data_IF_276297600858
#
_entry.id   IF_276297600858
#
_cell.length_a   1.000
_cell.length_b   1.000
_cell.length_c   1.000
_cell.angle_alpha   90.00
_cell.angle_beta   90.00
_cell.angle_gamma   90.00
#
_symmetry.space_group_name_H-M   'P 1'
#
loop_
_entity.id
_entity.type
_entity.pdbx_description
1 polymer ?
#
# COMPACT_ATOMS: atom_id res chain seq x y z
N UNK A 1 -5.48 -9.94 9.14
CA UNK A 1 -4.77 -9.36 10.31
C UNK A 1 -4.00 -8.13 9.19
N UNK A 2 -3.96 -7.57 10.45
CA UNK A 2 -3.64 -5.98 9.91
C UNK A 2 -1.92 -5.48 10.22
N UNK A 3 -1.45 -4.90 9.67
CA UNK A 3 -0.36 -3.84 9.83
C UNK A 3 -0.21 -2.66 9.29
N UNK A 4 0.94 -1.75 10.19
CA UNK A 4 0.75 -0.21 9.54
C UNK A 4 2.42 -0.16 9.65
N UNK A 5 3.26 0.20 8.50
CA UNK A 5 5.05 0.62 8.64
C UNK A 5 4.87 1.66 7.84
N UNK A 6 5.79 2.09 8.21
CA UNK A 6 6.58 3.89 8.07
C UNK A 6 6.83 4.89 8.48
N UNK A 7 7.65 5.80 8.20
CA UNK A 7 6.89 5.99 6.62
C UNK A 7 8.83 5.64 5.93
N UNK A 8 8.49 5.03 4.88
CA UNK A 8 9.67 4.93 3.74
C UNK A 8 9.25 5.78 2.48
N UNK A 9 9.84 6.40 2.31
CA UNK A 9 10.50 7.24 0.85
C UNK A 9 9.29 8.33 0.55
N UNK A 10 8.47 8.97 2.33
CA UNK A 10 7.86 9.68 2.35
C UNK A 10 6.33 8.92 2.47
N UNK A 11 6.05 8.20 2.44
CA UNK A 11 4.91 6.96 2.20
C UNK A 11 4.77 6.03 3.64
N UNK A 12 3.74 5.66 4.10
CA UNK A 12 3.32 4.70 4.63
C UNK A 12 2.62 4.01 4.45
N UNK A 13 2.90 2.49 5.06
CA UNK A 13 2.36 1.14 4.18
C UNK A 13 1.28 0.61 5.07
N UNK A 14 0.15 0.28 5.15
CA UNK A 14 -0.82 -0.60 5.73
C UNK A 14 -0.85 -1.90 4.70
N UNK A 15 -1.05 -2.87 5.78
CA UNK A 15 -1.32 -4.23 4.79
C UNK A 15 -2.55 -5.04 5.50
N UNK A 16 -3.20 -5.39 4.81
CA UNK A 16 -4.24 -6.61 5.68
C UNK A 16 -4.20 -7.86 4.98
N UNK A 17 -4.35 -9.09 5.55
CA UNK A 17 -4.32 -10.23 5.10
C UNK A 17 -5.55 -11.37 5.78
N UNK A 18 -5.91 -12.29 5.00
CA UNK A 18 -7.28 -13.09 5.62
C UNK A 18 -7.37 -14.20 4.70
N UNK A 19 -7.75 -15.23 5.71
CA UNK A 19 -8.15 -16.61 4.73
C UNK A 19 -9.06 -16.33 3.84
N UNK A 20 -8.70 -17.60 2.44
CA UNK A 20 -9.61 -17.50 1.43
C UNK A 20 -10.34 -18.83 1.24
N UNK A 21 -11.42 -18.72 0.87
CA UNK A 21 -12.31 -20.39 1.31
C UNK A 21 -12.12 -20.63 2.51
N UNK A 22 -11.99 -22.13 2.56
CA UNK A 22 -11.69 -22.65 3.37
C UNK A 22 -10.79 -22.52 4.73
N UNK A 23 -10.09 -21.49 4.00
CA UNK A 23 -9.07 -20.98 5.15
C UNK A 23 -7.56 -21.72 5.44
N UNK A 24 -7.12 -22.43 4.58
CA UNK A 24 -6.06 -23.26 4.25
C UNK A 24 -5.35 -22.32 4.02
N UNK A 25 -5.32 -21.41 2.67
CA UNK A 25 -4.84 -20.10 2.20
C UNK A 25 -5.40 -18.75 2.38
N UNK A 26 -4.24 -18.18 2.58
CA UNK A 26 -4.53 -16.57 2.69
C UNK A 26 -4.01 -15.94 1.76
N UNK A 27 -5.02 -14.61 1.55
CA UNK A 27 -4.73 -13.55 0.46
C UNK A 27 -3.91 -12.08 1.12
N UNK A 28 -3.22 -11.47 0.31
CA UNK A 28 -3.00 -10.01 1.10
C UNK A 28 -2.82 -9.19 0.06
N UNK A 29 -3.18 -8.21 0.87
CA UNK A 29 -3.61 -6.50 0.23
C UNK A 29 -2.55 -5.82 0.98
N UNK A 30 -1.57 -4.45 0.45
CA UNK A 30 -1.24 -3.26 0.96
C UNK A 30 -1.51 -2.19 0.36
N UNK A 31 -1.29 -0.76 0.77
CA UNK A 31 -2.47 0.18 0.37
C UNK A 31 -0.68 1.41 0.95
N UNK A 32 -0.61 2.22 -0.36
CA UNK A 32 0.57 2.94 0.01
C UNK A 32 0.21 4.02 -0.07
N UNK A 33 -0.14 4.90 1.23
CA UNK A 33 -0.73 6.02 1.86
C UNK A 33 0.11 7.04 2.03
N UNK A 34 -0.47 8.01 2.08
CA UNK A 34 0.42 9.44 1.64
C UNK A 34 0.66 9.54 3.25
N UNK A 35 -0.65 9.74 4.56
CA UNK A 35 -0.51 10.19 5.84
C UNK A 35 -0.35 8.59 6.48
N UNK A 36 -0.37 8.83 8.07
CA UNK A 36 -0.64 7.13 8.55
C UNK A 36 -1.81 7.36 8.56
N UNK A 37 -2.26 5.94 8.29
CA UNK A 37 -3.29 5.18 8.51
C UNK A 37 -3.84 4.69 9.63
N UNK A 38 -4.95 4.74 10.82
CA UNK A 38 -4.91 3.85 11.94
C UNK A 38 -5.36 2.57 11.28
N UNK A 39 -6.25 2.09 10.03
CA UNK A 39 -6.41 0.68 9.85
C UNK A 39 -6.28 1.20 8.33
N UNK A 40 -6.05 -0.61 7.75
CA UNK A 40 -6.17 -0.90 6.76
C UNK A 40 -7.95 -0.19 5.54
N UNK A 41 -8.64 -0.11 6.16
CA UNK A 41 -9.78 0.16 5.72
C UNK A 41 -10.16 1.23 5.15
N UNK A 42 -10.13 2.17 6.24
CA UNK A 42 -9.83 3.85 6.05
C UNK A 42 -8.72 4.70 5.57
N UNK A 43 -8.02 4.22 5.33
CA UNK A 43 -6.61 4.46 4.59
C UNK A 43 -6.69 4.71 3.38
N UNK A 44 -6.18 6.04 3.11
CA UNK A 44 -6.24 7.20 2.06
C UNK A 44 -4.88 6.67 1.38
N UNK A 45 -4.89 6.40 0.28
CA UNK A 45 -4.27 5.44 -0.53
C UNK A 45 -3.74 6.17 -1.58
N UNK A 46 -2.36 6.21 -1.89
CA UNK A 46 -1.73 6.72 -2.91
C UNK A 46 -2.04 5.02 -4.35
N UNK A 47 -1.94 4.47 -3.87
CA UNK A 47 -2.22 3.02 -4.88
C UNK A 47 -2.11 1.86 -4.01
N UNK A 48 -2.44 0.55 -4.34
CA UNK A 48 -3.29 -0.53 -4.23
C UNK A 48 -2.00 -1.69 -4.61
N UNK A 49 -1.60 -2.72 -3.66
CA UNK A 49 -0.91 -3.73 -4.44
C UNK A 49 -1.46 -5.07 -3.95
N UNK A 50 -1.47 -5.76 -4.80
CA UNK A 50 -2.21 -6.92 -4.53
C UNK A 50 -1.00 -8.18 -3.88
N UNK A 51 -0.85 -8.95 -3.20
CA UNK A 51 0.47 -10.06 -2.73
C UNK A 51 -0.14 -11.39 -3.45
N UNK A 52 -1.45 -11.38 -3.59
CA UNK A 52 -1.58 -13.01 -4.02
C UNK A 52 -2.57 -13.55 -2.97
N UNK A 53 -3.26 -14.80 -3.05
CA UNK A 53 -4.08 -15.49 -2.48
C UNK A 53 -3.58 -17.13 -2.07
N UNK A 54 -2.66 -17.42 -2.44
CA UNK A 54 -2.05 -18.43 -2.50
C UNK A 54 -0.99 -18.88 -1.38
N UNK A 55 -1.22 -17.89 0.20
CA UNK A 55 -0.17 -18.23 1.17
C UNK A 55 -0.67 -19.35 2.00
N UNK A 56 0.60 -19.63 2.93
CA UNK A 56 0.37 -20.78 3.80
C UNK A 56 0.07 -20.42 5.27
N UNK A 57 0.20 -19.19 5.48
CA UNK A 57 0.16 -18.82 6.39
C UNK A 57 -0.49 -16.78 6.19
N UNK A 58 -0.96 -15.83 7.93
CA UNK A 58 -1.66 -15.16 7.46
C UNK A 58 -0.39 -14.14 7.15
N UNK A 59 1.05 -14.49 8.27
CA UNK A 59 2.30 -14.07 9.02
C UNK A 59 2.99 -14.16 7.31
N UNK A 60 2.95 -15.04 6.77
CA UNK A 60 3.62 -15.11 4.94
C UNK A 60 3.07 -14.17 4.26
N UNK A 61 1.68 -13.85 4.46
CA UNK A 61 1.45 -13.14 3.73
C UNK A 61 1.08 -11.30 3.75
N UNK A 62 1.04 -11.14 4.85
CA UNK A 62 1.46 -10.19 5.56
C UNK A 62 3.47 -9.48 4.97
N UNK A 63 3.75 -10.73 5.49
CA UNK A 63 5.58 -10.56 5.26
C UNK A 63 5.52 -10.34 3.46
N UNK A 64 5.21 -10.94 2.68
CA UNK A 64 5.53 -10.63 1.38
C UNK A 64 5.00 -9.93 0.69
N UNK A 65 3.17 -9.16 0.94
CA UNK A 65 2.85 -7.78 0.59
C UNK A 65 3.26 -6.59 1.15
N UNK A 66 4.24 -6.69 2.52
CA UNK A 66 4.92 -5.79 3.19
C UNK A 66 6.13 -5.70 1.56
N UNK A 67 6.92 -6.92 1.78
CA UNK A 67 8.16 -6.87 0.98
C UNK A 67 7.71 -6.12 -0.27
N UNK A 68 6.49 -6.25 -1.40
CA UNK A 68 6.41 -5.83 -2.48
C UNK A 68 6.18 -3.72 -2.52
N UNK A 69 5.15 -3.76 -1.20
CA UNK A 69 4.81 -2.38 -0.95
C UNK A 69 6.03 -1.57 -0.55
N UNK A 70 7.00 -2.41 0.05
CA UNK A 70 8.50 -1.59 0.33
C UNK A 70 9.43 -1.48 -1.24
N UNK A 71 9.40 -2.53 -1.87
CA UNK A 71 9.88 -2.37 -2.92
C UNK A 71 9.66 -1.56 -4.13
N UNK A 72 8.13 -1.39 -4.40
CA UNK A 72 7.41 -0.17 -5.62
C UNK A 72 7.66 1.34 -4.71
N UNK A 73 7.78 1.24 -3.59
CA UNK A 73 7.98 2.39 -2.65
C UNK A 73 9.67 2.88 -3.29
N UNK A 74 10.60 1.69 -3.16
CA UNK A 74 11.94 2.29 -3.15
C UNK A 74 12.31 2.19 -4.42
N UNK A 75 11.54 2.53 -5.68
CA UNK A 75 11.77 2.35 -6.85
C UNK A 75 10.72 4.37 -7.48
N UNK A 76 10.26 4.18 -6.50
CA UNK A 76 9.60 5.65 -6.85
C UNK A 76 10.80 7.13 -7.14
N UNK A 77 10.92 7.38 -7.68
CA UNK A 77 11.27 8.28 -8.15
C UNK A 77 10.88 9.94 -6.65
N UNK A 78 12.08 10.73 -6.45
CA UNK A 78 12.50 11.82 -5.48
C UNK A 78 11.45 12.54 -5.34
N UNK A 79 10.73 13.15 -6.66
CA UNK A 79 9.85 13.80 -6.82
C UNK A 79 8.54 13.15 -6.33
N UNK A 80 8.21 11.60 -5.72
CA UNK A 80 7.25 11.45 -5.66
C UNK A 80 7.08 11.34 -3.91
N UNK A 81 8.36 11.44 -3.41
CA UNK A 81 8.57 11.93 -2.07
C UNK A 81 8.43 12.62 -1.44
N UNK A 82 9.24 13.96 -2.18
CA UNK A 82 8.50 15.70 -2.38
C UNK A 82 7.13 15.55 -2.05
N UNK A 83 6.53 15.16 -2.95
CA UNK A 83 4.68 15.18 -3.14
C UNK A 83 3.91 14.29 -2.12
N UNK A 84 4.60 13.38 -1.43
CA UNK A 84 3.60 12.80 -0.13
C UNK A 84 4.17 13.96 0.59
N UNK A 85 5.34 13.93 1.49
CA UNK A 85 5.91 14.78 2.39
C UNK A 85 5.04 16.26 2.15
N UNK A 86 4.74 17.04 1.11
CA UNK A 86 4.07 17.98 1.14
C UNK A 86 2.45 17.76 1.23
N UNK A 87 1.60 16.69 0.65
CA UNK A 87 0.62 16.06 1.26
C UNK A 87 0.76 16.23 2.62
N UNK A 88 1.29 14.99 3.71
CA UNK A 88 1.41 15.51 4.73
C UNK A 88 1.33 16.33 5.61
N UNK A 89 2.26 18.00 5.09
CA UNK A 89 2.22 18.62 5.78
C UNK A 89 0.85 19.59 5.45
N UNK A 90 0.65 19.41 4.27
CA UNK A 90 -1.09 20.05 3.94
C UNK A 90 -2.51 20.01 4.01
N UNK A 91 -2.67 18.44 4.46
CA UNK A 91 -3.40 17.79 4.09
C UNK A 91 -4.43 17.84 3.24
N UNK A 92 -4.29 18.39 2.41
CA UNK A 92 -4.68 18.32 0.43
C UNK A 92 -5.76 17.37 0.17
N UNK A 93 -7.04 17.34 0.55
CA UNK A 93 -7.32 16.10 0.01
C UNK A 93 -7.63 15.78 -1.47
N UNK A 94 -7.65 15.18 -2.72
CA UNK A 94 -7.13 14.80 -3.57
C UNK A 94 -8.61 14.72 -4.04
N UNK A 95 -9.35 15.34 -4.74
CA UNK A 95 -10.74 14.83 -5.74
C UNK A 95 -10.18 13.49 -6.15
N UNK A 96 -10.81 12.41 -6.07
CA UNK A 96 -10.71 10.96 -5.93
C UNK A 96 -10.47 10.25 -7.48
N UNK A 97 -10.25 11.71 -8.57
CA UNK A 97 -10.07 11.44 -10.10
C UNK A 97 -8.62 11.59 -10.61
N UNK A 98 -7.35 11.17 -9.73
CA UNK A 98 -5.66 11.21 -10.00
C UNK A 98 -5.02 9.89 -9.78
N UNK A 99 -5.88 8.99 -8.82
CA UNK A 99 -5.56 7.59 -8.99
C UNK A 99 -5.48 6.72 -9.89
N UNK A 100 -5.91 7.02 -10.92
CA UNK A 100 -5.84 6.26 -12.56
C UNK A 100 -5.17 6.84 -13.07
N UNK A 101 -4.48 8.18 -13.31
CA UNK A 101 -3.71 8.31 -14.18
C UNK A 101 -2.06 7.90 -14.44
N UNK A 102 -1.49 8.40 -13.20
CA UNK A 102 0.58 7.82 -13.10
C UNK A 102 0.58 6.01 -12.98
N UNK A 103 -0.04 5.04 -13.05
CA UNK A 103 -0.26 3.88 -12.78
C UNK A 103 -0.63 3.36 -14.47
N UNK A 104 -1.24 3.77 -15.56
CA UNK A 104 -1.21 3.39 -16.68
C UNK A 104 -0.35 3.40 -17.37
N UNK A 105 1.04 3.92 -17.19
CA UNK A 105 2.09 3.57 -18.24
C UNK A 105 3.16 2.76 -17.84
N UNK A 106 2.60 1.64 -16.85
CA UNK A 106 3.69 0.29 -16.53
C UNK A 106 2.98 -0.98 -17.21
N UNK A 107 1.69 -0.72 -17.74
CA UNK A 107 1.13 -1.84 -18.39
C UNK A 107 1.34 -1.74 -20.10
N UNK A 108 2.24 -0.99 -20.48
CA UNK A 108 2.57 -1.00 -22.27
C UNK A 108 3.96 -1.59 -22.03
#
# INVERSE_FOLDING_TARGET
MERVWGPLNGFYITAYAAAVGDGERFCSYAKVCWTRPDNYWEAECAFKIFGGEQHRSLEGALTWVSLEARNEVSLLPDQARALAERRQRHHVPVPRLFATAFFRHRLA
#
